data_IF_211748857596
#
_entry.id   IF_211748857596
#
_cell.length_a   1.000
_cell.length_b   1.000
_cell.length_c   1.000
_cell.angle_alpha   90.00
_cell.angle_beta   90.00
_cell.angle_gamma   90.00
#
_symmetry.space_group_name_H-M   'P 1'
#
loop_
_entity.id
_entity.type
_entity.pdbx_description
1 polymer ?
#
# COMPACT_ATOMS: atom_id res chain seq x y z
N UNK A 1 -15.80 10.45 23.78
CA UNK A 1 -17.14 9.55 23.25
C UNK A 1 -16.08 8.57 22.64
N UNK A 2 -16.23 7.02 23.02
CA UNK A 2 -15.53 5.88 21.99
C UNK A 2 -16.25 5.90 21.01
N UNK A 3 -15.05 5.98 19.99
CA UNK A 3 -15.67 5.36 18.49
C UNK A 3 -16.45 4.13 18.51
N UNK A 4 -17.32 3.90 17.59
CA UNK A 4 -18.42 2.45 17.68
C UNK A 4 -17.52 1.93 17.04
N UNK A 5 -16.58 2.23 16.31
CA UNK A 5 -15.51 1.27 15.41
C UNK A 5 -13.38 2.26 15.62
N UNK A 6 -13.14 1.47 16.19
CA UNK A 6 -11.53 2.16 15.99
C UNK A 6 -11.36 2.08 14.04
N UNK A 7 -10.76 3.10 13.86
CA UNK A 7 -10.23 2.93 12.19
C UNK A 7 -9.31 1.71 11.79
N UNK A 8 -8.14 1.65 12.84
CA UNK A 8 -7.77 0.03 12.48
C UNK A 8 -8.54 -0.76 12.37
N UNK A 9 -9.75 -1.10 13.46
CA UNK A 9 -10.62 -2.22 13.13
C UNK A 9 -11.18 -2.05 11.61
N UNK A 10 -11.95 -0.88 11.39
CA UNK A 10 -12.59 -0.60 10.08
C UNK A 10 -11.69 -1.09 8.51
N UNK A 11 -10.37 -0.68 8.74
CA UNK A 11 -9.53 -1.63 7.79
C UNK A 11 -9.35 -2.41 7.87
N UNK A 12 -9.05 -3.22 9.13
CA UNK A 12 -8.84 -4.68 9.39
C UNK A 12 -10.07 -5.71 8.65
N UNK A 13 -10.98 -5.42 9.33
CA UNK A 13 -12.90 -5.61 8.67
C UNK A 13 -12.85 -5.59 7.41
N UNK A 14 -12.55 -4.22 6.88
CA UNK A 14 -12.73 -4.24 5.49
C UNK A 14 -11.35 -4.22 4.32
N UNK A 15 -10.45 -5.47 4.89
CA UNK A 15 -9.28 -5.33 3.57
C UNK A 15 -9.63 -5.64 2.62
N UNK A 16 -10.32 -7.26 2.37
CA UNK A 16 -10.75 -7.52 1.12
C UNK A 16 -11.70 -6.80 0.12
N UNK A 17 -12.41 -5.93 0.75
CA UNK A 17 -13.42 -4.91 0.46
C UNK A 17 -12.57 -3.98 -0.19
N UNK A 18 -11.54 -3.51 0.34
CA UNK A 18 -10.39 -2.16 -0.36
C UNK A 18 -9.96 -2.83 -1.22
N UNK A 19 -9.23 -3.88 -0.85
CA UNK A 19 -8.00 -4.68 -1.93
C UNK A 19 -9.12 -4.88 -3.31
N UNK A 20 -9.97 -5.45 -3.24
CA UNK A 20 -11.30 -5.55 -4.49
C UNK A 20 -11.48 -4.23 -5.23
N UNK A 21 -11.49 -2.72 -4.32
CA UNK A 21 -11.71 -1.91 -5.58
C UNK A 21 -10.29 -1.35 -5.84
N UNK A 22 -9.43 -1.63 -5.17
CA UNK A 22 -7.95 -1.01 -5.82
C UNK A 22 -7.61 -1.81 -7.11
N UNK A 23 -8.00 -3.20 -7.08
CA UNK A 23 -8.33 -3.87 -8.34
C UNK A 23 -8.80 -3.57 -9.27
N UNK A 24 -10.31 -3.13 -8.95
CA UNK A 24 -11.15 -2.81 -10.22
C UNK A 24 -10.31 -1.23 -10.40
N UNK A 25 -10.07 -0.54 -9.98
CA UNK A 25 -8.87 0.75 -10.34
C UNK A 25 -7.62 0.49 -11.08
N UNK A 26 -6.88 -0.55 -10.89
CA UNK A 26 -5.87 -0.89 -10.99
C UNK A 26 -6.30 -1.46 -12.75
N UNK A 27 -6.92 -2.41 -12.79
CA UNK A 27 -7.80 -2.76 -14.24
C UNK A 27 -8.41 -1.98 -15.12
N UNK A 28 -8.58 -0.50 -14.95
CA UNK A 28 -9.38 0.91 -15.30
C UNK A 28 -8.11 0.99 -15.46
N UNK A 29 -6.99 1.19 -15.37
CA UNK A 29 -6.01 1.57 -15.63
C UNK A 29 -5.12 1.17 -17.16
N UNK A 30 -5.30 1.92 -18.18
CA UNK A 30 -4.27 0.99 -19.50
C UNK A 30 -2.76 0.82 -19.04
N UNK A 31 -1.94 1.86 -18.15
CA UNK A 31 -0.73 1.55 -18.40
C UNK A 31 -0.61 0.15 -17.41
N UNK A 32 -1.20 0.37 -16.23
CA UNK A 32 -1.12 -1.01 -15.35
C UNK A 32 -1.68 -2.44 -15.70
N UNK A 33 -3.01 -2.43 -16.73
CA UNK A 33 -3.65 -3.14 -17.09
C UNK A 33 -3.00 -4.01 -18.08
N UNK A 34 -2.11 -3.54 -19.08
CA UNK A 34 -0.81 -3.66 -20.29
C UNK A 34 -0.13 -4.79 -19.19
N UNK A 35 0.33 -5.11 -18.16
CA UNK A 35 1.05 -5.83 -17.45
C UNK A 35 -0.27 -7.06 -17.69
N UNK A 36 0.56 -8.15 -18.16
CA UNK A 36 -0.98 -9.14 -17.98
C UNK A 36 -0.70 -10.24 -16.56
N UNK A 37 -1.13 -9.82 -15.64
CA UNK A 37 -1.52 -10.63 -14.17
C UNK A 37 -2.76 -11.09 -14.14
N UNK A 38 -2.52 -11.99 -13.72
CA UNK A 38 -3.91 -12.73 -12.88
C UNK A 38 -3.98 -12.02 -11.36
N UNK A 39 -5.56 -11.59 -11.03
CA UNK A 39 -5.46 -11.17 -10.06
C UNK A 39 -5.01 -11.53 -8.29
N UNK A 40 -4.64 -12.56 -8.58
CA UNK A 40 -3.94 -13.12 -7.60
C UNK A 40 -2.50 -13.16 -7.36
N UNK A 41 -2.22 -12.98 -8.40
CA UNK A 41 -0.38 -12.42 -8.66
C UNK A 41 -0.64 -10.51 -8.31
N UNK A 42 -1.30 -9.90 -8.93
CA UNK A 42 -1.35 -8.57 -8.51
C UNK A 42 -1.73 -8.12 -7.31
N UNK A 43 -2.51 -9.02 -6.82
CA UNK A 43 -2.48 -8.96 -5.06
C UNK A 43 -1.89 -9.27 -3.77
N UNK A 44 -0.95 -10.14 -4.62
CA UNK A 44 -0.18 -11.33 -3.63
C UNK A 44 0.45 -10.58 -2.42
N UNK A 45 1.09 -9.63 -2.44
CA UNK A 45 1.58 -8.73 -1.10
C UNK A 45 0.51 -8.16 -0.52
N UNK A 46 -0.71 -7.74 -1.00
CA UNK A 46 -1.30 -6.80 -0.30
C UNK A 46 -2.46 -6.95 0.92
N UNK A 47 -2.60 -8.06 1.34
CA UNK A 47 -3.11 -8.55 2.04
C UNK A 47 -2.03 -8.02 4.21
N UNK A 48 -0.93 -9.06 3.64
CA UNK A 48 -0.16 -8.47 4.57
C UNK A 48 0.22 -6.98 4.33
N UNK A 49 0.75 -5.78 3.35
CA UNK A 49 0.85 -4.82 3.93
C UNK A 49 -0.09 -4.13 4.38
N UNK A 50 -1.96 -4.66 3.98
CA UNK A 50 -2.68 -3.90 5.51
C UNK A 50 -2.29 -4.43 6.21
N UNK A 51 -2.18 -5.04 6.61
CA UNK A 51 -1.96 -6.07 8.19
C UNK A 51 -0.80 -5.21 9.02
N UNK A 52 0.43 -4.61 8.24
CA UNK A 52 1.42 -3.93 8.33
C UNK A 52 0.77 -2.63 8.81
N UNK A 53 -0.08 -2.00 7.91
CA UNK A 53 -0.57 -0.77 8.36
C UNK A 53 -1.51 -0.61 9.11
N UNK A 54 -2.54 -1.73 9.37
CA UNK A 54 -2.87 -1.78 10.69
C UNK A 54 -2.49 -1.84 11.90
N UNK A 55 -1.19 -2.56 11.81
CA UNK A 55 -0.24 -2.53 12.82
C UNK A 55 -0.01 -1.27 13.57
N UNK A 56 0.47 -0.45 12.38
CA UNK A 56 0.93 1.12 12.36
C UNK A 56 0.10 1.63 13.35
N UNK A 57 -1.10 1.38 12.74
CA UNK A 57 -2.28 2.38 13.17
C UNK A 57 -2.42 1.85 14.78
N UNK A 58 -2.27 0.78 15.40
CA UNK A 58 -2.08 0.52 16.69
C UNK A 58 -1.34 0.51 17.34
N UNK A 59 -0.10 0.92 16.65
CA UNK A 59 1.24 1.08 17.12
C UNK A 59 2.03 2.04 16.36
N UNK A 60 1.28 3.44 17.38
CA UNK A 60 1.64 4.68 16.62
C UNK A 60 3.56 5.30 16.94
N UNK A 61 3.70 5.99 15.68
CA UNK A 61 5.32 5.59 16.16
C UNK A 61 5.23 8.03 15.49
N UNK A 62 6.55 7.89 15.53
CA UNK A 62 6.54 9.64 15.14
C UNK A 62 6.63 9.48 13.60
N UNK A 63 5.43 10.79 12.89
CA UNK A 63 5.34 10.20 11.50
C UNK A 63 6.62 11.08 10.85
N UNK A 64 6.59 10.43 9.99
CA UNK A 64 8.15 10.91 8.84
C UNK A 64 9.17 10.46 9.24
N UNK A 65 9.29 10.16 10.38
CA UNK A 65 10.96 9.93 11.10
C UNK A 65 11.37 8.54 11.43
N UNK A 66 10.01 8.07 11.25
CA UNK A 66 10.48 6.36 11.50
C UNK A 66 9.32 5.60 10.74
N UNK A 67 9.73 4.34 10.49
CA UNK A 67 9.11 3.41 9.41
C UNK A 67 8.91 2.11 10.37
N UNK A 68 8.08 0.94 10.40
CA UNK A 68 7.86 -0.26 10.45
C UNK A 68 8.80 -0.72 8.98
N UNK A 69 9.27 -1.75 9.33
CA UNK A 69 10.28 -2.33 8.26
C UNK A 69 8.85 -3.56 7.64
N UNK A 70 8.63 -3.46 6.65
CA UNK A 70 7.34 -4.28 6.27
C UNK A 70 7.98 -5.08 4.98
N UNK A 71 8.02 -6.30 5.28
CA UNK A 71 9.10 -7.26 4.12
C UNK A 71 7.98 -7.74 2.94
N UNK A 72 7.00 -7.38 3.01
CA UNK A 72 5.98 -7.47 2.09
C UNK A 72 5.79 -6.80 1.00
N UNK A 73 6.23 -4.85 1.86
CA UNK A 73 6.41 -3.84 1.35
C UNK A 73 7.24 -4.32 -0.24
N UNK A 74 8.92 -4.97 0.84
CA UNK A 74 9.87 -5.17 -0.18
C UNK A 74 10.22 -6.15 -1.16
N UNK A 75 9.48 -7.06 -0.29
CA UNK A 75 9.23 -8.42 -1.72
C UNK A 75 8.59 -8.23 -3.00
N UNK A 76 7.25 -7.16 -2.45
CA UNK A 76 6.25 -6.64 -3.45
C UNK A 76 6.98 -5.16 -4.88
N UNK A 77 8.17 -4.60 -4.30
CA UNK A 77 8.97 -3.90 -4.96
C UNK A 77 9.58 -5.21 -5.89
N UNK A 78 10.26 -5.82 -5.62
CA UNK A 78 10.93 -6.75 -6.30
C UNK A 78 10.09 -8.13 -6.95
N UNK A 79 8.53 -8.20 -7.09
CA UNK A 79 8.22 -8.83 -8.00
C UNK A 79 7.95 -7.73 -8.99
N UNK A 80 7.51 -6.75 -8.47
CA UNK A 80 6.56 -5.31 -9.77
C UNK A 80 7.84 -5.58 -10.89
N UNK A 81 9.01 -4.93 -10.27
CA UNK A 81 10.30 -5.23 -11.05
C UNK A 81 10.34 -6.47 -12.08
N UNK A 82 10.39 -7.64 -11.52
CA UNK A 82 10.36 -9.20 -12.30
C UNK A 82 9.12 -9.05 -13.42
N UNK A 83 8.11 -8.37 -12.80
CA UNK A 83 6.56 -8.59 -14.11
C UNK A 83 6.69 -7.29 -14.58
N UNK A 84 7.45 -6.69 -14.76
CA UNK A 84 7.93 -5.69 -15.74
C UNK A 84 7.25 -3.94 -15.37
N UNK A 85 7.13 -3.91 -14.15
CA UNK A 85 6.63 -2.51 -14.09
C UNK A 85 7.56 -1.69 -14.25
N UNK A 86 7.27 -0.42 -14.63
CA UNK A 86 8.23 0.55 -14.71
C UNK A 86 8.01 1.44 -13.34
N UNK A 87 8.94 2.49 -12.66
CA UNK A 87 8.94 2.49 -11.45
C UNK A 87 7.63 3.88 -11.18
N UNK A 88 7.58 4.30 -12.27
CA UNK A 88 6.15 5.25 -12.68
C UNK A 88 4.98 4.77 -12.33
N UNK A 89 4.65 3.22 -12.36
CA UNK A 89 3.75 2.48 -12.14
C UNK A 89 3.58 1.54 -10.85
N UNK A 90 4.52 1.65 -10.34
CA UNK A 90 4.62 1.26 -8.92
C UNK A 90 4.15 2.20 -8.13
N UNK A 91 4.64 3.95 -8.96
CA UNK A 91 4.04 4.78 -7.87
C UNK A 91 2.58 5.25 -7.84
N UNK A 92 2.07 4.71 -9.18
CA UNK A 92 0.91 5.22 -9.37
C UNK A 92 -0.36 3.96 -8.84
N UNK A 93 0.10 2.73 -8.70
CA UNK A 93 -1.08 1.36 -8.02
C UNK A 93 -0.61 2.22 -6.37
N UNK A 94 0.38 2.43 -6.23
CA UNK A 94 0.37 2.98 -4.47
C UNK A 94 -0.70 4.17 -4.56
N UNK A 95 -0.58 5.08 -5.74
CA UNK A 95 -1.24 6.10 -5.11
C UNK A 95 -2.94 5.75 -5.31
N UNK A 96 -3.57 5.01 -5.83
CA UNK A 96 -4.69 4.28 -6.41
C UNK A 96 -4.90 3.25 -4.73
N UNK A 97 -4.44 2.71 -4.51
CA UNK A 97 -4.21 1.71 -2.74
C UNK A 97 -4.85 2.69 -1.84
N UNK A 98 -3.87 4.21 -1.72
CA UNK A 98 -4.32 5.17 -0.71
C UNK A 98 -5.21 5.97 -0.83
N UNK A 99 -6.10 5.63 -2.06
CA UNK A 99 -7.44 6.19 -2.51
C UNK A 99 -8.35 5.40 -2.20
N UNK A 100 -7.91 4.46 -2.15
CA UNK A 100 -8.98 2.75 -1.80
C UNK A 100 -9.44 2.55 -0.16
N UNK A 101 -8.35 3.36 0.42
CA UNK A 101 -8.12 3.15 1.80
C UNK A 101 -8.84 4.57 2.13
N UNK A 102 -8.64 5.36 1.49
CA UNK A 102 -9.54 6.84 2.23
C UNK A 102 -10.63 6.64 1.44
N UNK A 103 -10.88 6.02 0.69
CA UNK A 103 -12.61 5.63 0.28
C UNK A 103 -13.56 4.84 1.19
N UNK A 104 -12.47 3.80 2.02
CA UNK A 104 -13.20 2.85 2.67
C UNK A 104 -13.52 3.41 4.18
N UNK A 105 -12.96 4.00 4.34
CA UNK A 105 -12.96 5.12 6.03
C UNK A 105 -13.79 6.07 5.44
N UNK A 106 -14.00 7.06 4.14
CA UNK A 106 -15.37 7.53 4.24
C UNK A 106 -16.43 6.88 4.00
N UNK A 107 -17.00 5.79 4.16
CA UNK A 107 -17.57 4.95 3.79
C UNK A 107 -18.30 4.39 5.19
N UNK A 108 -17.04 3.92 6.03
CA UNK A 108 -17.43 3.30 7.50
C UNK A 108 -17.31 4.37 8.26
N UNK A 109 -16.20 5.21 8.43
CA UNK A 109 -16.35 5.92 9.19
C UNK A 109 -17.47 7.10 9.52
N UNK A 110 -18.23 7.02 10.55
CA UNK A 110 -18.95 7.83 10.90
C UNK A 110 -18.90 8.99 12.33
N UNK A 111 -19.22 9.87 12.30
CA UNK A 111 -19.28 10.79 13.74
C UNK A 111 -18.21 10.70 14.18
N UNK A 112 -16.86 10.72 13.69
CA UNK A 112 -15.33 11.11 14.07
C UNK A 112 -15.52 12.91 13.80
N UNK A 113 -14.74 13.17 15.18
CA UNK A 113 -14.46 14.49 15.39
C UNK A 113 -13.05 14.77 14.44
N UNK A 114 -13.29 15.77 13.26
CA UNK A 114 -12.25 16.04 11.70
C UNK A 114 -10.88 15.70 12.70
N UNK A 115 -10.67 16.10 14.01
CA UNK A 115 -9.34 16.52 14.11
C UNK A 115 -8.99 15.29 14.80
N UNK A 116 -9.21 14.31 15.05
CA UNK A 116 -9.32 12.69 15.75
C UNK A 116 -9.22 11.63 14.16
N UNK A 117 -10.06 12.29 13.32
CA UNK A 117 -10.21 11.40 11.80
C UNK A 117 -8.22 12.11 11.15
N UNK A 118 -8.35 13.24 11.09
CA UNK A 118 -7.01 13.48 11.01
C UNK A 118 -6.00 13.20 10.85
N UNK A 119 -5.37 12.85 12.23
CA UNK A 119 -4.80 11.68 13.09
C UNK A 119 -4.64 10.91 12.23
N UNK A 120 -5.17 10.01 12.02
CA UNK A 120 -5.82 9.10 11.00
C UNK A 120 -4.91 8.98 9.82
N UNK A 121 -6.00 9.86 8.92
CA UNK A 121 -5.29 10.10 7.82
C UNK A 121 -3.77 10.23 7.38
N UNK A 122 -3.33 10.92 8.71
CA UNK A 122 -1.71 11.05 8.50
C UNK A 122 -1.28 10.01 8.80
N UNK A 123 -1.17 9.39 9.49
CA UNK A 123 -0.57 7.95 9.86
C UNK A 123 -0.50 7.34 8.68
N UNK A 124 -2.13 6.67 8.46
CA UNK A 124 -2.04 5.97 7.48
C UNK A 124 -1.37 6.53 5.80
N UNK A 125 -1.42 7.74 5.64
CA UNK A 125 -0.40 8.96 4.40
C UNK A 125 1.27 8.32 4.55
N UNK A 126 0.98 8.24 5.99
CA UNK A 126 2.77 8.32 6.43
C UNK A 126 3.07 6.73 5.75
N UNK A 127 2.71 6.02 6.50
CA UNK A 127 2.56 4.55 6.55
C UNK A 127 2.71 4.07 4.87
N UNK A 128 1.56 4.52 4.52
CA UNK A 128 1.42 3.91 2.44
C UNK A 128 2.69 4.15 2.01
N UNK A 129 3.44 5.57 2.15
CA UNK A 129 4.47 5.97 1.76
C UNK A 129 5.81 5.69 2.40
N UNK A 130 5.96 4.94 3.32
CA UNK A 130 7.02 4.15 4.18
C UNK A 130 7.07 2.98 3.28
N UNK A 131 5.77 2.34 3.10
CA UNK A 131 6.06 0.82 2.01
C UNK A 131 5.87 1.17 0.61
N UNK A 132 5.77 2.40 0.21
CA UNK A 132 6.36 2.88 -1.48
C UNK A 132 7.66 3.05 -1.16
N UNK A 133 7.91 3.58 -0.27
CA UNK A 133 9.65 3.77 -0.55
C UNK A 133 10.65 2.70 0.13
N UNK A 134 10.19 1.79 0.69
CA UNK A 134 10.63 0.35 1.22
C UNK A 134 10.68 -0.46 -0.68
N UNK A 135 9.62 -0.39 -1.05
CA UNK A 135 9.08 -1.35 -2.50
C UNK A 135 10.35 -0.53 -3.62
N UNK A 136 9.85 0.63 -4.15
CA UNK A 136 11.15 1.49 -4.25
C UNK A 136 12.49 1.17 -4.32
N UNK A 137 13.21 0.46 -3.12
CA UNK A 137 14.54 0.74 -2.78
C UNK A 137 14.77 -0.85 -3.33
N UNK A 138 14.12 -1.84 -2.85
CA UNK A 138 13.73 -3.33 -3.53
C UNK A 138 14.08 -2.66 -4.83
N UNK A 139 12.66 -2.36 -5.45
CA UNK A 139 12.76 -2.23 -7.35
C UNK A 139 14.47 -1.83 -7.28
N UNK A 140 14.68 -0.79 -7.03
CA UNK A 140 15.92 -0.30 -7.71
C UNK A 140 16.85 -1.20 -7.70
N UNK A 141 17.16 -1.60 -6.19
CA UNK A 141 18.18 -2.47 -6.08
C UNK A 141 18.15 -3.80 -7.36
N UNK A 142 17.15 -4.33 -7.56
CA UNK A 142 16.91 -5.28 -8.35
C UNK A 142 16.86 -4.96 -9.56
N UNK A 143 16.33 -3.87 -10.29
CA UNK A 143 17.06 -3.26 -11.39
C UNK A 143 18.48 -3.11 -11.35
N UNK A 144 19.49 -3.04 -10.30
CA UNK A 144 20.90 -2.52 -10.20
C UNK A 144 21.74 -4.11 -9.95
N UNK A 145 20.67 -5.08 -10.26
CA UNK A 145 21.66 -6.58 -10.53
C UNK A 145 21.17 -6.50 -11.70
N UNK A 146 20.07 -6.67 -12.32
CA UNK A 146 20.07 -6.83 -13.77
C UNK A 146 20.49 -5.85 -14.83
N UNK A 147 21.19 -4.48 -14.31
CA UNK A 147 22.05 -4.11 -15.14
C UNK A 147 23.49 -4.40 -14.77
N UNK A 148 23.97 -5.13 -13.44
CA UNK A 148 25.29 -5.22 -13.42
C UNK A 148 25.89 -6.15 -14.75
N UNK A 149 26.93 -5.91 -14.96
CA UNK A 149 27.73 -6.14 -16.59
C UNK A 149 28.29 -8.03 -16.01
N UNK A 150 27.65 -8.83 -16.80
CA UNK A 150 27.93 -10.79 -16.73
C UNK A 150 29.72 -10.01 -16.72
N UNK A 151 30.85 -10.19 -15.41
CA UNK A 151 31.92 -10.61 -15.51
C UNK A 151 32.31 -12.02 -15.83
N UNK A 152 32.32 -12.50 -17.14
CA UNK A 152 33.07 -13.55 -17.77
C UNK A 152 34.51 -14.00 -17.05
#
# INVERSE_FOLDING_TARGET
MSLKYDVATVLERETETTIAEWYTLVEAEPELAMIPLSREDRCMHLPEMFRDLVSRLRNPLPLGTHALVSVAARDHGCLRREQGYTAAMLVAESRMLQVSIFQTLNLHVEDTKPSVLLIYVMAIADEVDSQLAQAMKSYISEANLDAEPIVA
#
